data_IF_193835367851
#
_entry.id   IF_193835367851
#
_cell.length_a   1.000
_cell.length_b   1.000
_cell.length_c   1.000
_cell.angle_alpha   90.00
_cell.angle_beta   90.00
_cell.angle_gamma   90.00
#
_symmetry.space_group_name_H-M   'P 1'
#
loop_
_entity.id
_entity.type
_entity.pdbx_description
1 polymer ?
#
# COMPACT_ATOMS: atom_id res chain seq x y z
N UNK A 1 20.78 -2.34 39.81
CA UNK A 1 21.08 -2.75 38.50
C UNK A 1 20.44 -4.03 37.56
N UNK A 2 18.94 -3.01 37.34
CA UNK A 2 17.76 -3.80 36.88
C UNK A 2 17.15 -3.09 35.15
N UNK A 3 18.33 -1.81 35.75
CA UNK A 3 17.08 -0.86 34.60
C UNK A 3 17.67 -0.82 33.52
N UNK A 4 18.95 -1.30 32.94
CA UNK A 4 19.95 -1.15 31.59
C UNK A 4 19.54 -1.88 30.47
N UNK A 5 19.10 -3.49 30.98
CA UNK A 5 18.60 -4.22 30.40
C UNK A 5 17.44 -4.41 29.70
N UNK A 6 16.54 -3.88 30.56
CA UNK A 6 14.98 -3.58 29.94
C UNK A 6 15.00 -2.49 28.28
N UNK A 7 15.92 -1.47 28.67
CA UNK A 7 15.82 -0.35 27.66
C UNK A 7 16.40 -1.38 26.26
N UNK A 8 17.48 -2.01 26.07
CA UNK A 8 17.85 -2.32 24.65
C UNK A 8 17.12 -3.65 24.26
N UNK A 9 15.81 -4.60 25.40
CA UNK A 9 14.97 -5.90 24.87
C UNK A 9 14.02 -4.75 24.27
N UNK A 10 13.42 -3.69 25.22
CA UNK A 10 12.17 -2.90 24.55
C UNK A 10 12.32 -2.39 22.61
N UNK A 11 13.56 -1.52 22.39
CA UNK A 11 13.78 -1.73 21.14
C UNK A 11 13.88 -2.79 19.94
N UNK A 12 14.48 -4.00 20.94
CA UNK A 12 14.56 -4.57 20.00
C UNK A 12 13.52 -5.88 19.41
N UNK A 13 12.33 -5.32 20.43
CA UNK A 13 11.05 -6.23 20.27
C UNK A 13 10.33 -5.13 19.55
N UNK A 14 10.21 -3.88 19.51
CA UNK A 14 9.67 -2.67 18.65
C UNK A 14 9.97 -3.38 17.16
N UNK A 15 11.56 -3.51 17.09
CA UNK A 15 12.15 -3.68 15.85
C UNK A 15 12.02 -4.53 15.02
N UNK A 16 10.88 -5.78 15.61
CA UNK A 16 10.52 -7.36 15.24
C UNK A 16 9.36 -7.14 14.83
N UNK A 17 8.62 -6.26 15.68
CA UNK A 17 7.14 -6.18 15.61
C UNK A 17 7.06 -5.13 14.25
N UNK A 18 7.92 -3.84 14.03
CA UNK A 18 7.79 -3.50 12.89
C UNK A 18 7.69 -4.39 11.39
N UNK A 19 9.14 -5.26 11.70
CA UNK A 19 9.69 -6.10 10.39
C UNK A 19 8.64 -7.37 10.05
N UNK A 20 7.75 -7.85 11.20
CA UNK A 20 7.02 -8.92 10.81
C UNK A 20 5.50 -7.73 10.02
N UNK A 21 5.15 -6.75 10.53
CA UNK A 21 4.21 -5.81 9.86
C UNK A 21 4.68 -5.78 8.55
N UNK A 22 5.88 -5.42 8.57
CA UNK A 22 6.37 -5.18 7.08
C UNK A 22 6.03 -6.59 6.10
N UNK A 23 6.34 -7.82 7.00
CA UNK A 23 6.28 -8.85 6.25
C UNK A 23 4.57 -9.33 5.78
N UNK A 24 4.18 -8.99 7.07
CA UNK A 24 2.38 -8.89 6.70
C UNK A 24 1.96 -8.29 5.64
N UNK A 25 2.52 -6.93 5.86
CA UNK A 25 1.32 -5.80 4.73
C UNK A 25 2.27 -6.81 3.17
N UNK A 26 3.72 -6.79 2.90
CA UNK A 26 3.85 -7.66 1.68
C UNK A 26 3.30 -8.71 1.15
N UNK A 27 2.80 -9.94 2.13
CA UNK A 27 1.72 -11.07 1.91
C UNK A 27 0.57 -10.24 1.72
N UNK A 28 0.08 -9.11 2.68
CA UNK A 28 -1.05 -8.99 2.05
C UNK A 28 -1.53 -8.11 0.46
N UNK A 29 -0.46 -7.54 -0.04
CA UNK A 29 -0.48 -7.16 -1.04
C UNK A 29 0.19 -8.26 -1.72
N UNK A 30 0.94 -9.39 -2.33
CA UNK A 30 0.83 -10.21 -3.12
C UNK A 30 -0.39 -11.19 -2.74
N UNK A 31 -0.67 -11.14 -1.97
CA UNK A 31 -1.97 -12.13 -2.20
C UNK A 31 -3.39 -11.05 -2.90
N UNK A 32 -3.79 -10.05 -2.78
CA UNK A 32 -3.84 -9.13 -3.64
C UNK A 32 -4.01 -9.22 -5.27
N UNK A 33 -2.63 -9.17 -5.71
CA UNK A 33 -1.75 -9.61 -6.92
C UNK A 33 -2.13 -10.37 -7.13
N UNK A 34 -1.99 -11.69 -6.58
CA UNK A 34 -2.86 -13.25 -7.48
C UNK A 34 -3.86 -13.48 -7.50
N UNK A 35 -5.09 -12.54 -6.40
CA UNK A 35 -6.31 -12.62 -7.04
C UNK A 35 -6.51 -12.19 -8.38
N UNK A 36 -5.84 -10.80 -8.35
CA UNK A 36 -6.42 -10.10 -9.38
C UNK A 36 -5.99 -10.67 -10.52
N UNK A 37 -4.82 -11.75 -10.62
CA UNK A 37 -4.22 -12.24 -12.03
C UNK A 37 -4.91 -13.42 -12.56
N UNK A 38 -5.66 -14.12 -11.46
CA UNK A 38 -6.77 -15.67 -11.78
C UNK A 38 -7.72 -15.60 -12.03
N UNK A 39 -8.10 -14.06 -12.68
CA UNK A 39 -9.54 -14.17 -13.03
C UNK A 39 -10.43 -14.91 -12.49
N UNK A 40 -10.42 -15.65 -11.04
CA UNK A 40 -11.29 -15.84 -10.16
C UNK A 40 -12.91 -14.95 -10.28
N UNK A 41 -14.09 -15.44 -9.77
CA UNK A 41 -14.97 -14.73 -9.67
C UNK A 41 -14.76 -14.47 -7.84
N UNK A 42 -14.42 -12.63 -8.18
CA UNK A 42 -13.62 -12.42 -6.51
C UNK A 42 -14.88 -13.00 -5.31
N UNK A 43 -16.39 -13.56 -6.07
CA UNK A 43 -16.94 -13.98 -4.90
C UNK A 43 -17.10 -15.45 -4.18
N UNK A 44 -16.13 -15.90 -4.79
CA UNK A 44 -15.67 -17.01 -4.05
C UNK A 44 -15.16 -17.58 -2.77
N UNK A 45 -15.88 -17.38 -1.98
CA UNK A 45 -14.96 -18.03 -0.60
C UNK A 45 -14.03 -18.93 -0.55
N UNK A 46 -12.64 -17.90 -0.89
CA UNK A 46 -11.42 -18.83 -1.07
C UNK A 46 -10.38 -18.48 0.17
N UNK A 47 -9.40 -19.40 0.09
CA UNK A 47 -8.13 -19.37 1.47
C UNK A 47 -7.46 -17.84 1.61
N UNK A 48 -8.02 -17.09 0.68
CA UNK A 48 -7.74 -15.68 0.99
C UNK A 48 -8.64 -14.94 2.04
N UNK A 49 -9.03 -15.18 2.09
CA UNK A 49 -10.51 -14.78 3.35
C UNK A 49 -9.57 -14.93 4.63
N UNK A 50 -9.15 -15.82 4.64
CA UNK A 50 -8.68 -16.42 6.00
C UNK A 50 -7.75 -15.95 6.00
N UNK A 51 -6.63 -15.52 5.17
CA UNK A 51 -5.23 -15.12 5.09
C UNK A 51 -5.55 -13.52 6.02
N UNK A 52 -6.29 -12.84 4.61
CA UNK A 52 -6.59 -11.58 5.04
C UNK A 52 -7.02 -11.55 6.12
N UNK A 53 -8.02 -12.25 6.96
CA UNK A 53 -8.37 -11.99 8.26
C UNK A 53 -7.00 -11.93 9.47
N UNK A 54 -6.20 -13.35 9.58
CA UNK A 54 -5.46 -13.68 9.86
C UNK A 54 -4.59 -12.43 9.99
N UNK A 55 -4.23 -11.45 8.91
CA UNK A 55 -3.60 -10.11 8.64
C UNK A 55 -3.61 -9.38 9.35
N UNK A 56 -5.37 -9.07 9.34
CA UNK A 56 -6.34 -7.94 10.23
C UNK A 56 -6.06 -8.10 11.68
N UNK A 57 -6.28 -9.00 12.07
CA UNK A 57 -6.53 -10.01 13.59
C UNK A 57 -4.56 -9.03 13.73
N UNK A 58 -3.51 -9.69 13.36
CA UNK A 58 -2.76 -9.05 13.87
C UNK A 58 -2.02 -7.92 14.16
N UNK A 59 -2.78 -7.64 12.66
CA UNK A 59 -2.47 -5.97 12.94
C UNK A 59 -3.15 -5.23 13.84
N UNK A 60 -4.77 -5.65 14.22
CA UNK A 60 -5.48 -4.60 15.09
C UNK A 60 -4.70 -5.00 16.34
N UNK A 61 -3.98 -6.54 16.64
CA UNK A 61 -3.16 -6.76 17.91
C UNK A 61 -2.10 -5.86 18.41
N UNK A 62 -1.47 -5.51 17.15
CA UNK A 62 -0.28 -4.56 17.01
C UNK A 62 -0.58 -3.36 17.39
N UNK A 63 -1.37 -2.98 16.82
CA UNK A 63 -2.55 -1.26 17.25
C UNK A 63 -2.65 -1.33 18.55
N UNK A 64 -3.12 -2.59 19.47
CA UNK A 64 -3.48 -2.29 20.88
C UNK A 64 -2.43 -2.71 21.26
N UNK A 65 -1.09 -3.00 21.15
CA UNK A 65 0.56 -3.14 22.31
C UNK A 65 0.47 -1.97 22.35
N UNK A 66 0.94 -1.15 21.04
CA UNK A 66 1.19 0.55 20.76
C UNK A 66 0.15 1.46 21.23
N UNK A 67 -0.62 1.10 21.51
CA UNK A 67 -1.84 1.55 22.03
C UNK A 67 -1.61 2.11 23.88
N UNK A 68 -1.63 0.61 24.04
CA UNK A 68 -0.88 0.13 25.76
C UNK A 68 0.61 1.11 26.09
N UNK A 69 1.62 0.59 25.42
CA UNK A 69 2.69 1.43 25.63
C UNK A 69 2.90 2.84 25.71
N UNK A 70 2.02 3.67 24.71
CA UNK A 70 1.55 4.98 24.29
C UNK A 70 1.39 5.60 25.92
N UNK A 71 1.98 6.30 26.19
CA UNK A 71 2.08 7.66 27.37
C UNK A 71 0.51 8.18 27.29
N UNK A 72 0.28 8.48 26.25
CA UNK A 72 -0.63 9.48 25.93
C UNK A 72 -1.79 9.11 24.77
N UNK A 73 -2.96 8.00 25.46
CA UNK A 73 -3.45 7.16 24.77
C UNK A 73 -4.43 8.27 23.43
N UNK A 74 -5.06 9.13 23.99
CA UNK A 74 -6.20 9.99 23.17
C UNK A 74 -5.30 10.97 21.54
N UNK A 75 -4.05 11.25 22.00
CA UNK A 75 -3.45 11.65 20.93
C UNK A 75 -2.68 10.71 19.50
N UNK A 76 -2.33 9.46 20.76
CA UNK A 76 -1.78 7.85 19.69
C UNK A 76 -3.01 7.74 19.40
N UNK A 77 -4.43 7.36 19.55
CA UNK A 77 -5.36 7.30 18.36
C UNK A 77 -5.85 8.18 17.46
N UNK A 78 -6.11 9.47 18.25
CA UNK A 78 -6.07 10.59 16.78
C UNK A 78 -4.80 10.47 15.58
N UNK A 79 -3.99 10.11 15.88
CA UNK A 79 -2.43 10.20 15.36
C UNK A 79 -2.63 8.70 14.08
N UNK A 80 -3.32 7.89 14.85
CA UNK A 80 -3.26 5.84 14.38
C UNK A 80 -4.53 6.03 13.87
N UNK A 81 -5.29 6.32 14.09
CA UNK A 81 -6.73 6.84 13.20
C UNK A 81 -7.55 6.00 12.52
N UNK A 82 -6.68 6.52 11.00
CA UNK A 82 -6.57 5.75 9.65
C UNK A 82 -6.61 4.05 9.64
N UNK A 83 -5.08 4.01 10.11
CA UNK A 83 -4.12 2.74 10.63
C UNK A 83 -5.54 2.03 10.84
N UNK A 84 -6.04 2.34 11.91
CA UNK A 84 -7.32 1.25 12.97
C UNK A 84 -8.51 1.25 12.07
N UNK A 85 -8.55 1.99 11.30
CA UNK A 85 -9.55 1.81 9.98
C UNK A 85 -9.58 1.02 9.05
N UNK A 86 -8.47 1.16 8.52
CA UNK A 86 -7.55 -0.19 7.89
C UNK A 86 -7.52 -1.27 8.55
N UNK A 87 -7.22 -1.46 9.59
CA UNK A 87 -6.92 -2.63 10.05
C UNK A 87 -8.57 -3.56 10.58
N UNK A 88 -9.40 -3.04 10.25
CA UNK A 88 -10.60 -3.55 10.39
C UNK A 88 -10.97 -5.09 9.79
N UNK A 89 -11.58 -5.97 9.96
CA UNK A 89 -11.38 -7.54 8.66
C UNK A 89 -13.50 -6.86 8.49
N UNK A 90 -13.10 -5.79 7.50
CA UNK A 90 -14.56 -5.30 6.88
C UNK A 90 -15.30 -6.57 6.35
N UNK A 91 -13.98 -7.50 5.51
CA UNK A 91 -15.14 -8.34 4.67
C UNK A 91 -15.79 -9.75 5.57
N UNK A 92 -14.95 -10.25 6.45
CA UNK A 92 -15.50 -11.07 7.64
C UNK A 92 -16.89 -10.58 8.02
N UNK A 93 -16.96 -9.30 8.40
CA UNK A 93 -17.91 -8.80 9.31
C UNK A 93 -19.09 -8.45 8.04
N UNK A 94 -19.19 -8.49 6.83
CA UNK A 94 -20.00 -8.40 6.31
C UNK A 94 -20.57 -10.01 5.54
N UNK A 95 -19.46 -10.75 5.63
CA UNK A 95 -20.09 -12.11 5.47
C UNK A 95 -21.23 -12.64 6.33
N UNK A 96 -20.32 -12.10 7.68
CA UNK A 96 -21.11 -12.57 8.53
C UNK A 96 -23.11 -11.52 9.04
N UNK A 97 -22.83 -10.42 8.64
CA UNK A 97 -24.31 -9.52 8.69
C UNK A 97 -25.18 -10.13 7.71
N UNK A 98 -24.58 -10.60 6.37
CA UNK A 98 -25.54 -10.78 5.69
C UNK A 98 -26.39 -9.71 5.08
N UNK A 99 -25.54 -8.71 4.59
CA UNK A 99 -26.04 -7.34 3.97
C UNK A 99 -25.84 -7.20 2.78
N UNK A 100 -26.86 -7.23 2.13
CA UNK A 100 -26.40 -8.07 0.42
C UNK A 100 -25.82 -6.04 -0.16
N UNK A 101 -24.80 -6.10 -0.11
CA UNK A 101 -23.89 -4.90 -0.96
C UNK A 101 -23.45 -4.97 -2.95
N UNK A 102 -23.58 -4.13 -3.15
CA UNK A 102 -23.30 -4.10 -4.98
C UNK A 102 -21.75 -5.07 -4.70
N UNK A 103 -22.06 -5.80 -5.76
CA UNK A 103 -20.66 -6.69 -6.04
C UNK A 103 -19.56 -5.50 -6.27
N UNK A 104 -19.36 -4.63 -6.87
CA UNK A 104 -18.67 -3.47 -6.98
C UNK A 104 -18.46 -2.78 -5.96
N UNK A 105 -19.23 -2.81 -4.53
CA UNK A 105 -19.12 -2.13 -3.15
C UNK A 105 -18.03 -3.29 -2.60
N UNK A 106 -18.59 -4.10 -2.43
CA UNK A 106 -18.12 -5.54 -1.88
C UNK A 106 -16.23 -5.65 -2.21
N UNK A 107 -16.41 -5.35 -3.24
CA UNK A 107 -14.95 -5.17 -4.29
C UNK A 107 -14.16 -3.92 -3.81
N UNK A 108 -14.72 -2.88 -3.92
CA UNK A 108 -13.55 -1.71 -3.18
C UNK A 108 -13.30 -1.84 -1.58
N UNK A 109 -14.48 -2.86 -0.73
CA UNK A 109 -14.12 -2.68 0.24
C UNK A 109 -12.82 -3.63 0.79
N UNK A 110 -12.20 -4.80 -0.27
CA UNK A 110 -11.54 -5.37 0.13
C UNK A 110 -9.83 -4.71 -0.23
N UNK A 111 -9.99 -3.55 -1.13
CA UNK A 111 -8.64 -2.90 -1.07
C UNK A 111 -8.65 -2.24 0.14
N UNK A 112 -9.17 -1.33 0.89
CA UNK A 112 -9.20 -0.91 2.11
C UNK A 112 -7.67 -1.09 2.65
N UNK A 113 -7.56 -2.57 3.02
CA UNK A 113 -6.64 -2.85 3.83
C UNK A 113 -5.08 -2.59 3.11
N UNK A 114 -5.32 -2.08 1.32
CA UNK A 114 -4.02 -1.90 0.40
C UNK A 114 -3.37 -1.17 0.88
N UNK A 115 -4.14 0.07 1.24
CA UNK A 115 -3.94 1.58 1.35
C UNK A 115 -3.02 1.48 3.12
N UNK A 116 -3.11 0.50 3.58
CA UNK A 116 -2.50 0.06 4.99
C UNK A 116 -0.75 -0.20 4.86
N UNK A 117 -0.47 -1.24 3.70
CA UNK A 117 0.21 -2.11 2.74
C UNK A 117 1.17 -0.85 2.34
N UNK A 118 0.22 0.27 1.40
CA UNK A 118 0.97 1.41 0.72
C UNK A 118 1.70 2.03 2.09
N UNK A 119 1.13 2.10 2.84
CA UNK A 119 1.36 2.80 4.49
C UNK A 119 2.70 2.18 4.75
N UNK A 120 2.88 1.46 4.79
CA UNK A 120 4.10 0.16 5.71
C UNK A 120 5.23 0.57 4.83
N UNK A 121 4.81 0.25 3.30
CA UNK A 121 6.25 0.67 2.45
C UNK A 121 6.28 1.67 2.33
N UNK A 122 5.68 2.48 2.49
CA UNK A 122 6.36 4.50 2.60
C UNK A 122 6.62 4.48 3.96
N UNK A 123 6.95 4.16 4.62
CA UNK A 123 7.46 4.02 6.14
C UNK A 123 8.78 2.99 5.98
N UNK A 124 9.01 2.33 5.29
CA UNK A 124 10.22 1.31 4.91
C UNK A 124 10.73 1.99 4.16
N UNK A 125 10.68 2.60 2.90
CA UNK A 125 11.23 3.04 1.83
C UNK A 125 12.02 4.85 2.89
N UNK A 126 11.00 5.28 3.99
CA UNK A 126 11.92 6.55 4.49
C UNK A 126 12.99 6.08 5.67
N UNK A 127 12.27 4.75 5.99
CA UNK A 127 13.90 4.24 6.83
C UNK A 127 15.49 3.64 6.03
N UNK A 128 14.67 2.98 4.54
CA UNK A 128 16.23 3.06 3.49
C UNK A 128 17.05 4.23 3.41
N UNK A 129 15.81 5.54 3.06
CA UNK A 129 16.56 6.70 2.83
C UNK A 129 17.57 6.88 3.39
N UNK A 130 17.57 7.11 5.13
CA UNK A 130 18.55 8.00 5.78
C UNK A 130 19.61 7.15 6.19
N UNK A 131 20.26 6.51 5.09
CA UNK A 131 21.38 5.55 5.32
C UNK A 131 22.56 5.66 4.57
N UNK A 132 22.20 6.45 3.13
CA UNK A 132 23.56 6.48 2.20
C UNK A 132 23.19 7.22 1.23
N UNK A 133 23.85 8.30 0.82
CA UNK A 133 23.25 8.91 -0.85
C UNK A 133 23.04 7.57 -1.80
N UNK A 134 24.03 6.72 -2.38
CA UNK A 134 23.70 5.78 -3.11
C UNK A 134 22.61 4.91 -2.55
N UNK A 135 22.32 4.74 -1.59
CA UNK A 135 21.00 4.50 -0.85
C UNK A 135 19.73 5.23 -1.40
N UNK A 136 19.94 6.42 -1.62
CA UNK A 136 18.73 7.38 -2.17
C UNK A 136 17.97 7.01 -3.24
N UNK A 137 18.58 7.27 -4.14
CA UNK A 137 19.00 6.70 -5.86
C UNK A 137 17.78 5.50 -5.80
N UNK A 138 18.46 4.12 -4.93
CA UNK A 138 17.84 2.91 -5.19
C UNK A 138 16.66 2.95 -4.12
N UNK A 139 16.49 3.57 -3.22
CA UNK A 139 15.04 3.86 -2.46
C UNK A 139 14.23 4.81 -3.05
N UNK A 140 14.66 5.33 -4.33
CA UNK A 140 13.77 6.33 -4.84
C UNK A 140 13.66 5.63 -6.01
N UNK A 141 13.78 4.63 -6.71
CA UNK A 141 13.55 3.72 -7.96
C UNK A 141 12.49 3.07 -7.44
N UNK A 142 12.90 1.79 -6.47
CA UNK A 142 11.73 1.01 -5.09
C UNK A 142 10.70 1.74 -5.28
N UNK A 143 10.68 3.23 -4.61
CA UNK A 143 9.29 3.85 -4.32
C UNK A 143 8.06 4.14 -6.12
N UNK A 144 9.41 4.57 -7.19
CA UNK A 144 8.76 4.94 -8.28
C UNK A 144 7.92 3.30 -8.66
N UNK A 145 9.14 2.24 -8.79
CA UNK A 145 8.22 1.14 -9.59
C UNK A 145 6.90 0.82 -8.83
N UNK A 146 6.90 0.43 -6.94
CA UNK A 146 5.87 0.60 -6.33
C UNK A 146 5.00 1.34 -6.61
N UNK A 147 4.96 2.59 -6.81
CA UNK A 147 3.99 3.60 -7.23
C UNK A 147 3.21 3.53 -8.28
N UNK A 148 4.04 3.14 -9.27
CA UNK A 148 3.52 2.68 -10.16
C UNK A 148 2.62 1.30 -10.24
N UNK A 149 3.26 0.35 -9.43
CA UNK A 149 2.58 -0.73 -9.21
C UNK A 149 1.07 -0.82 -8.75
N UNK A 150 1.18 -0.03 -7.93
CA UNK A 150 -0.02 0.21 -6.84
C UNK A 150 -1.07 1.13 -7.48
N UNK A 151 -0.69 2.31 -8.60
CA UNK A 151 -1.66 3.06 -9.34
C UNK A 151 -2.04 2.14 -10.30
N UNK A 152 -1.28 1.51 -11.05
CA UNK A 152 -1.66 0.39 -12.22
C UNK A 152 -3.00 -0.50 -11.98
N UNK A 153 -2.79 -1.19 -10.35
CA UNK A 153 -3.51 -2.14 -9.92
C UNK A 153 -4.98 -1.27 -9.57
N UNK A 154 -4.93 0.37 -9.16
CA UNK A 154 -5.90 0.86 -9.08
C UNK A 154 -6.46 1.34 -10.06
N UNK A 155 -5.75 1.52 -10.95
CA UNK A 155 -6.66 2.06 -12.06
C UNK A 155 -7.31 0.86 -12.67
N UNK A 156 -6.26 -0.11 -13.11
CA UNK A 156 -7.22 -1.26 -13.61
C UNK A 156 -8.90 -1.70 -13.21
N UNK A 157 -8.83 -1.53 -11.72
CA UNK A 157 -9.74 -1.75 -10.92
C UNK A 157 -10.98 -1.06 -11.24
N UNK A 158 -10.82 0.45 -11.51
CA UNK A 158 -11.98 1.20 -11.14
C UNK A 158 -12.29 1.52 -13.24
N UNK A 159 -11.08 0.52 -13.77
CA UNK A 159 -11.85 0.78 -15.19
C UNK A 159 -12.12 -0.54 -15.98
N UNK A 160 -11.54 -1.23 -15.74
CA UNK A 160 -12.22 -2.51 -15.85
C UNK A 160 -13.37 -3.02 -16.04
N UNK A 161 -14.12 -3.25 -17.05
CA UNK A 161 -15.36 -3.30 -17.73
C UNK A 161 -16.20 -2.33 -17.89
N UNK A 162 -15.40 -0.88 -17.58
CA UNK A 162 -15.62 -0.13 -17.94
C UNK A 162 -15.72 0.95 -19.07
N UNK A 163 -14.30 0.41 -19.15
CA UNK A 163 -13.29 1.43 -20.24
C UNK A 163 -12.75 -0.11 -21.13
N UNK A 164 -13.58 0.74 -22.42
CA UNK A 164 -12.89 -0.25 -23.64
C UNK A 164 -11.48 -0.91 -24.07
N UNK A 165 -10.63 0.41 -23.59
CA UNK A 165 -9.30 0.11 -23.56
C UNK A 165 -8.75 -0.58 -22.77
N UNK A 166 -9.15 -0.85 -21.26
CA UNK A 166 -8.45 -1.31 -20.50
C UNK A 166 -8.87 -2.95 -20.30
N UNK A 167 -8.30 -3.81 -21.02
CA UNK A 167 -8.79 -5.38 -20.95
C UNK A 167 -8.25 -5.95 -20.27
N UNK A 168 -6.69 -6.11 -20.05
CA UNK A 168 -5.87 -6.71 -19.62
C UNK A 168 -5.08 -5.92 -18.63
N UNK A 169 -4.35 -6.36 -17.32
CA UNK A 169 -3.56 -5.97 -16.43
C UNK A 169 -2.46 -5.24 -17.04
N UNK A 170 -1.99 -6.01 -17.93
CA UNK A 170 -1.00 -5.65 -18.82
C UNK A 170 -1.21 -3.85 -19.65
N UNK A 171 -2.02 -3.52 -19.79
CA UNK A 171 -2.73 -2.20 -20.51
C UNK A 171 -2.45 -1.13 -19.05
N UNK A 172 -3.23 -1.93 -18.02
CA UNK A 172 -2.94 -0.88 -16.98
C UNK A 172 -1.39 -0.56 -16.47
N UNK A 173 -0.76 -1.40 -16.61
CA UNK A 173 0.79 -1.25 -16.05
C UNK A 173 1.31 -0.27 -17.25
N UNK A 174 1.00 -0.40 -18.81
CA UNK A 174 1.27 0.33 -19.47
C UNK A 174 0.75 1.69 -19.81
N UNK A 175 -0.30 1.97 -19.30
CA UNK A 175 -0.71 3.23 -19.00
C UNK A 175 -0.40 4.20 -17.66
N UNK A 176 0.01 3.30 -16.67
CA UNK A 176 1.14 3.70 -15.66
C UNK A 176 2.40 4.40 -15.59
N UNK A 177 3.28 3.31 -16.22
CA UNK A 177 4.49 3.40 -17.17
C UNK A 177 4.59 4.93 -17.88
N UNK A 178 3.51 5.11 -18.91
CA UNK A 178 3.71 6.30 -20.21
C UNK A 178 2.88 7.24 -19.30
N UNK A 179 1.92 7.12 -18.07
CA UNK A 179 1.78 8.10 -17.31
C UNK A 179 2.67 9.14 -16.00
N UNK A 180 3.34 8.14 -15.84
CA UNK A 180 4.70 8.31 -14.69
C UNK A 180 5.86 8.99 -15.38
N UNK A 181 6.09 9.06 -16.69
CA UNK A 181 7.00 9.29 -17.68
C UNK A 181 6.37 10.59 -18.30
N UNK A 182 5.30 11.09 -17.91
CA UNK A 182 4.90 12.21 -18.43
C UNK A 182 4.89 12.30 -20.16
N UNK A 183 4.80 11.25 -20.50
CA UNK A 183 4.92 10.71 -22.01
C UNK A 183 2.65 11.05 -22.28
N UNK A 184 2.41 10.09 -21.39
CA UNK A 184 0.88 9.93 -21.44
C UNK A 184 0.73 8.97 -22.57
N UNK A 185 -0.44 8.70 -22.23
CA UNK A 185 -1.05 6.85 -22.98
C UNK A 185 -1.70 6.85 -23.52
N UNK A 186 -2.37 6.26 -24.66
CA UNK A 186 -3.34 5.85 -25.17
C UNK A 186 -5.15 5.54 -24.69
N UNK A 187 -4.62 5.41 -23.38
CA UNK A 187 -6.04 4.80 -22.33
C UNK A 187 -6.11 5.78 -21.68
N UNK A 188 -7.40 6.68 -22.13
CA UNK A 188 -7.70 7.68 -21.16
C UNK A 188 -8.95 7.63 -20.48
N UNK A 189 -8.80 7.74 -18.53
CA UNK A 189 -9.48 7.46 -17.71
C UNK A 189 -11.40 7.75 -18.09
N UNK A 190 -12.40 6.82 -18.08
CA UNK A 190 -13.56 7.13 -17.72
C UNK A 190 -13.86 7.41 -16.84
N UNK A 191 -13.58 7.11 -16.04
CA UNK A 191 -14.04 7.19 -14.32
C UNK A 191 -13.67 8.27 -13.37
N UNK A 192 -14.49 9.01 -12.75
CA UNK A 192 -13.90 9.82 -12.03
C UNK A 192 -12.47 9.11 -10.87
N UNK A 193 -12.80 8.47 -10.90
CA UNK A 193 -11.86 7.96 -9.69
C UNK A 193 -10.55 8.08 -10.56
N UNK A 194 -10.56 7.08 -11.73
CA UNK A 194 -9.25 7.18 -12.59
C UNK A 194 -8.71 8.31 -13.20
N UNK A 195 -9.30 9.81 -13.22
CA UNK A 195 -9.41 10.70 -13.91
C UNK A 195 -8.19 11.39 -12.65
N UNK A 196 -8.95 11.10 -11.05
CA UNK A 196 -8.19 11.70 -9.89
C UNK A 196 -6.54 10.88 -9.95
N UNK A 197 -6.52 9.81 -9.91
CA UNK A 197 -5.73 8.56 -9.84
C UNK A 197 -4.10 8.96 -10.97
N UNK A 198 -4.89 9.58 -12.20
CA UNK A 198 -4.22 9.88 -13.45
C UNK A 198 -3.58 11.38 -13.09
N UNK A 199 -4.32 11.94 -12.43
CA UNK A 199 -3.47 13.65 -12.14
C UNK A 199 -2.18 13.53 -11.20
N UNK A 200 -2.51 12.24 -9.68
CA UNK A 200 -1.63 12.14 -8.67
C UNK A 200 -0.51 11.38 -9.60
N UNK A 201 -0.83 10.30 -10.50
CA UNK A 201 0.41 9.65 -11.36
C UNK A 201 1.40 10.46 -12.04
N UNK A 202 0.63 11.75 -12.64
CA UNK A 202 1.09 12.72 -13.34
C UNK A 202 2.14 13.33 -12.20
N UNK A 203 1.89 13.98 -11.39
CA UNK A 203 2.57 14.97 -10.41
C UNK A 203 3.83 14.23 -9.50
N UNK A 204 3.24 12.76 -9.35
CA UNK A 204 4.52 11.98 -8.61
C UNK A 204 5.66 11.40 -9.50
N UNK A 205 5.57 11.28 -10.78
CA UNK A 205 6.02 11.55 -11.87
C UNK A 205 7.65 12.61 -11.97
N UNK A 206 6.52 13.78 -11.98
CA UNK A 206 7.42 15.23 -12.42
C UNK A 206 8.47 15.07 -10.92
N UNK A 207 7.19 15.12 -10.23
CA UNK A 207 8.54 15.06 -8.68
C UNK A 207 9.92 14.16 -8.61
N UNK A 208 9.76 13.02 -9.37
CA UNK A 208 10.81 12.01 -9.42
C UNK A 208 12.11 12.60 -10.16
N UNK A 209 11.51 12.67 -11.48
CA UNK A 209 12.45 13.56 -12.35
C UNK A 209 12.89 14.87 -12.44
N UNK A 210 11.91 16.05 -11.58
CA UNK A 210 12.82 16.71 -10.87
C UNK A 210 14.43 16.09 -9.90
N UNK A 211 13.52 15.72 -8.98
CA UNK A 211 14.50 15.11 -7.87
C UNK A 211 15.92 14.23 -8.43
N UNK A 212 15.44 13.86 -9.52
CA UNK A 212 16.93 12.87 -9.83
C UNK A 212 17.89 13.76 -10.73
N UNK A 213 17.35 14.70 -10.71
CA UNK A 213 18.04 15.73 -11.66
C UNK A 213 18.67 16.42 -11.18
N UNK A 214 18.21 16.62 -9.62
CA UNK A 214 18.90 17.47 -8.81
C UNK A 214 20.14 16.69 -7.61
N UNK A 215 19.52 15.62 -7.94
CA UNK A 215 20.68 14.43 -6.96
C UNK A 215 21.77 13.89 -8.18
N UNK A 216 21.88 13.98 -9.65
CA UNK A 216 22.53 13.37 -9.98
C UNK A 216 23.74 14.24 -10.35
N UNK A 217 24.23 15.04 -10.14
CA UNK A 217 25.24 15.91 -10.34
C UNK A 217 25.94 15.86 -8.86
N UNK A 218 25.40 15.86 -7.75
CA UNK A 218 26.18 15.35 -6.92
C UNK A 218 26.53 13.98 -6.10
N UNK A 219 26.33 13.01 -7.00
CA UNK A 219 26.77 11.55 -7.17
C UNK A 219 28.04 11.44 -8.13
N UNK A 220 28.22 11.99 -8.77
CA UNK A 220 29.31 12.04 -9.76
C UNK A 220 30.39 13.10 -9.08
N UNK A 221 30.25 13.71 -8.14
CA UNK A 221 31.59 14.37 -7.60
C UNK A 221 32.11 14.05 -6.57
N UNK A 222 31.42 13.23 -5.54
CA UNK A 222 31.99 12.21 -4.80
C UNK A 222 32.25 10.60 -5.47
#
# INVERSE_FOLDING_TARGET
>A
MLTFRQFGSQETWIKTLHFLGIVASLVLIASISIETFNHDPFLKRSIYFDIQFWICIYFTCDFFIFLFISKNKKKFVKKYAIIVLLSVPYLTILDYTSIKFTEEQIYLIRFIPLFRGGAAFVMLMMMVVKRNTTALFLSYMILLFSTVYFISLIFYIFERGLNVDVKTYGDAIWWAAMTVTTLGSNIIPVTSAGKVITTILAATGMTVFLFLRYTSPRLLVD
#
